data_IF_608188859033
#
_entry.id   IF_608188859033
#
_cell.length_a   1.000
_cell.length_b   1.000
_cell.length_c   1.000
_cell.angle_alpha   90.00
_cell.angle_beta   90.00
_cell.angle_gamma   90.00
#
_symmetry.space_group_name_H-M   'P 1'
#
loop_
_entity.id
_entity.type
_entity.pdbx_description
1 polymer ?
#
# COMPACT_ATOMS: atom_id res chain seq x y z
N UNK A 1 -24.69 16.62 16.83
CA UNK A 1 -24.03 17.62 16.16
C UNK A 1 -22.59 16.93 15.96
N UNK A 2 -22.19 17.06 14.53
CA UNK A 2 -21.20 17.21 14.12
C UNK A 2 -20.15 17.84 14.18
N UNK A 3 -19.06 16.62 14.46
CA UNK A 3 -17.97 17.69 14.79
C UNK A 3 -16.87 18.01 13.24
N UNK A 4 -17.24 19.20 13.54
CA UNK A 4 -16.61 20.08 11.35
C UNK A 4 -14.86 20.33 12.41
N UNK A 5 -14.43 19.03 11.70
CA UNK A 5 -12.97 18.98 11.76
C UNK A 5 -12.31 19.64 11.41
N UNK A 6 -11.71 20.53 11.40
CA UNK A 6 -11.10 21.84 10.58
C UNK A 6 -9.36 21.70 10.00
N UNK A 7 -9.38 21.10 8.92
CA UNK A 7 -8.44 20.66 7.99
C UNK A 7 -7.54 22.17 8.11
N UNK A 8 -6.56 22.55 8.71
CA UNK A 8 -5.60 23.27 8.83
C UNK A 8 -4.55 22.94 7.32
N UNK A 9 -4.66 23.26 6.26
CA UNK A 9 -3.66 22.91 4.85
C UNK A 9 -2.53 23.44 5.22
N UNK A 10 -1.62 23.16 5.72
CA UNK A 10 -0.20 22.84 5.97
C UNK A 10 0.85 22.12 5.24
N UNK A 11 1.47 22.64 3.72
CA UNK A 11 2.04 22.24 3.27
C UNK A 11 2.90 20.73 3.94
N UNK A 12 3.03 19.44 3.17
CA UNK A 12 3.34 18.49 3.89
C UNK A 12 2.16 17.52 4.90
N UNK A 13 1.33 17.56 5.57
CA UNK A 13 0.39 16.74 6.08
C UNK A 13 -0.11 15.59 5.49
N UNK A 14 0.12 14.23 6.00
CA UNK A 14 -0.35 13.03 5.86
C UNK A 14 -2.38 13.13 5.79
N UNK A 15 -2.73 12.14 5.24
CA UNK A 15 -4.29 12.13 5.34
C UNK A 15 -4.31 11.34 6.78
N UNK A 16 -5.07 12.19 7.87
CA UNK A 16 -5.28 11.76 8.70
C UNK A 16 -6.88 11.25 9.46
N UNK A 17 -7.13 10.39 10.61
CA UNK A 17 -8.44 10.13 10.81
C UNK A 17 -8.97 10.36 12.45
N UNK A 18 -9.58 11.00 12.89
CA UNK A 18 -9.25 10.92 14.45
C UNK A 18 -10.26 10.07 15.08
N UNK A 19 -9.58 9.32 15.50
CA UNK A 19 -10.37 8.21 16.58
C UNK A 19 -10.47 7.72 17.63
N UNK A 20 -11.51 8.48 18.48
CA UNK A 20 -10.94 8.68 20.50
C UNK A 20 -10.38 9.73 20.50
N UNK A 21 -9.77 10.77 19.80
CA UNK A 21 -8.81 11.94 20.10
C UNK A 21 -7.62 11.39 19.63
N UNK A 22 -7.48 10.36 19.38
CA UNK A 22 -5.92 9.46 18.43
C UNK A 22 -5.65 9.76 17.02
N UNK A 23 -5.18 10.56 16.55
CA UNK A 23 -4.80 10.08 14.70
C UNK A 23 -4.50 9.30 14.81
N UNK A 24 -4.89 8.41 13.47
CA UNK A 24 -4.41 7.78 12.58
C UNK A 24 -3.93 8.08 11.36
N UNK A 25 -2.98 7.83 10.87
CA UNK A 25 -2.54 7.87 9.33
C UNK A 25 -2.46 6.86 8.56
N UNK A 26 -3.08 6.93 7.20
CA UNK A 26 -2.98 6.36 6.61
C UNK A 26 -2.02 6.49 5.55
N UNK A 27 -0.92 5.85 5.37
CA UNK A 27 0.29 6.04 4.59
C UNK A 27 0.16 5.15 3.29
N UNK A 28 -0.49 4.47 2.95
CA UNK A 28 -0.01 3.56 2.12
C UNK A 28 -1.60 2.90 1.26
N UNK A 29 -2.14 2.62 -0.01
CA UNK A 29 -3.32 1.95 -0.49
C UNK A 29 -4.44 2.60 -0.70
N UNK A 30 -3.76 4.27 -0.77
CA UNK A 30 -5.05 4.66 -1.61
C UNK A 30 -4.38 4.99 -2.90
N UNK A 31 -5.27 5.77 -4.17
CA UNK A 31 -4.79 6.32 -5.57
C UNK A 31 -3.74 5.36 -6.17
N UNK A 32 -4.09 3.78 -6.14
CA UNK A 32 -3.34 3.17 -7.24
C UNK A 32 -4.01 3.56 -8.08
N UNK A 33 -3.39 3.72 -9.94
CA UNK A 33 -3.28 3.93 -11.36
C UNK A 33 -2.84 2.61 -11.95
N UNK A 34 -4.26 2.38 -12.28
CA UNK A 34 -3.99 0.39 -12.93
C UNK A 34 -2.90 1.33 -14.63
N UNK A 35 -2.15 0.17 -15.01
CA UNK A 35 -1.17 -0.08 -15.80
C UNK A 35 -1.81 0.07 -17.41
N UNK A 36 -2.87 -0.15 -17.53
CA UNK A 36 -3.95 -0.48 -18.60
C UNK A 36 -4.78 0.81 -18.76
N UNK A 37 -4.71 1.97 -17.79
CA UNK A 37 -5.37 3.35 -17.87
C UNK A 37 -4.50 3.74 -19.17
N UNK A 38 -5.37 4.55 -19.68
CA UNK A 38 -4.91 5.54 -21.02
C UNK A 38 -3.77 6.41 -20.22
N UNK A 39 -2.68 7.05 -21.18
CA UNK A 39 -1.96 8.24 -21.54
C UNK A 39 -2.40 9.06 -21.02
N UNK A 40 -3.67 9.40 -21.90
CA UNK A 40 -4.13 10.56 -21.72
C UNK A 40 -4.92 10.94 -20.28
N UNK A 41 -5.35 9.76 -19.85
CA UNK A 41 -6.03 9.71 -18.26
C UNK A 41 -4.69 10.17 -17.63
N UNK A 42 -3.73 9.30 -17.50
CA UNK A 42 -2.16 9.49 -16.77
C UNK A 42 -1.95 10.78 -16.63
N UNK A 43 -1.86 11.69 -17.87
CA UNK A 43 -1.61 13.19 -17.91
C UNK A 43 -2.37 13.91 -17.34
N UNK A 44 -3.86 14.07 -17.65
CA UNK A 44 -4.79 14.60 -16.76
C UNK A 44 -4.27 14.52 -15.34
N UNK A 45 -4.18 13.39 -14.55
CA UNK A 45 -4.16 13.13 -13.31
C UNK A 45 -2.57 13.80 -12.49
N UNK A 46 -1.79 14.47 -13.61
CA UNK A 46 -0.58 14.89 -13.34
C UNK A 46 -0.95 16.30 -12.83
N UNK A 47 -2.35 17.04 -12.70
CA UNK A 47 -2.90 17.99 -12.43
C UNK A 47 -3.56 17.82 -10.92
N UNK A 48 -3.71 16.82 -10.62
CA UNK A 48 -4.71 16.24 -9.55
C UNK A 48 -3.75 16.59 -8.31
N UNK A 49 -3.95 17.56 -7.20
CA UNK A 49 -3.43 17.64 -6.05
C UNK A 49 -2.88 16.62 -5.01
N UNK A 50 -4.17 15.32 -5.46
CA UNK A 50 -4.16 13.89 -4.74
C UNK A 50 -2.89 13.17 -5.16
N UNK A 51 -3.45 13.07 -6.11
CA UNK A 51 -2.12 12.55 -7.00
C UNK A 51 -0.53 12.67 -6.78
N UNK A 52 -0.54 14.23 -7.06
CA UNK A 52 1.11 14.97 -6.48
C UNK A 52 1.33 14.26 -5.21
N UNK A 53 0.48 14.34 -4.37
CA UNK A 53 1.06 13.70 -3.01
C UNK A 53 0.80 12.42 -2.43
N UNK A 54 0.96 11.57 -3.51
CA UNK A 54 0.93 10.03 -3.49
C UNK A 54 2.28 9.75 -3.10
N UNK A 55 2.56 9.18 -1.79
CA UNK A 55 3.33 8.87 -1.12
C UNK A 55 3.29 7.02 -0.92
N UNK A 56 3.94 6.74 -1.85
CA UNK A 56 4.68 5.18 -1.59
C UNK A 56 5.13 4.43 -0.90
N UNK A 57 5.60 4.03 0.36
CA UNK A 57 6.54 3.74 1.22
C UNK A 57 7.78 2.50 0.36
N UNK A 58 6.78 1.56 0.37
CA UNK A 58 7.33 0.60 -0.46
C UNK A 58 7.11 0.12 -2.18
N UNK A 59 7.61 0.56 -2.89
CA UNK A 59 7.50 0.48 -4.07
C UNK A 59 6.44 -0.82 -4.59
N UNK A 60 5.62 -1.21 -5.30
CA UNK A 60 4.67 -1.81 -5.62
C UNK A 60 4.13 -2.68 -4.36
N UNK A 61 4.21 -2.14 -3.11
CA UNK A 61 3.41 -3.22 -2.80
C UNK A 61 1.80 -3.06 -2.72
N UNK A 62 1.66 -4.31 -3.59
CA UNK A 62 0.44 -4.51 -3.84
C UNK A 62 0.09 -6.32 -4.45
N UNK A 63 -1.27 -6.21 -4.81
CA UNK A 63 -1.79 -7.75 -5.65
C UNK A 63 -2.63 -7.09 -6.41
N UNK A 64 -2.90 -7.95 -7.12
CA UNK A 64 -3.76 -7.47 -7.93
C UNK A 64 -5.20 -7.77 -7.69
N UNK A 65 -5.58 -8.81 -7.15
CA UNK A 65 -7.24 -9.31 -6.18
C UNK A 65 -7.03 -8.45 -4.83
N UNK A 66 -6.25 -9.19 -4.38
CA UNK A 66 -6.39 -9.19 -2.96
C UNK A 66 -5.22 -9.79 -2.00
N UNK A 67 -4.85 -9.00 -0.95
CA UNK A 67 -3.88 -10.05 0.16
C UNK A 67 -4.58 -10.84 1.47
N UNK A 68 -4.23 -12.04 1.58
CA UNK A 68 -4.67 -13.19 2.12
C UNK A 68 -3.91 -13.09 3.71
N UNK A 69 -2.44 -12.66 3.69
CA UNK A 69 -1.59 -12.66 4.94
C UNK A 69 -0.66 -11.83 4.42
N UNK A 70 -0.17 -11.16 5.66
CA UNK A 70 1.51 -10.24 5.77
C UNK A 70 1.90 -10.99 7.27
N UNK A 71 2.99 -11.20 6.97
CA UNK A 71 4.12 -11.36 8.30
C UNK A 71 5.40 -10.61 7.44
N UNK A 72 5.86 -10.48 8.94
CA UNK A 72 7.32 -9.56 9.14
C UNK A 72 8.36 -10.65 9.39
N UNK A 73 9.64 -10.79 9.34
CA UNK A 73 10.78 -11.78 9.42
C UNK A 73 11.29 -11.17 11.04
N UNK A 74 11.60 -12.14 11.83
CA UNK A 74 11.62 -11.49 13.27
C UNK A 74 13.14 -10.38 13.19
N UNK A 75 13.59 -10.54 12.43
CA UNK A 75 14.89 -9.82 12.03
C UNK A 75 14.18 -8.29 11.69
N UNK A 76 13.33 -7.87 11.66
CA UNK A 76 12.60 -7.06 10.80
C UNK A 76 13.25 -6.13 9.90
N UNK A 77 13.58 -7.47 8.53
CA UNK A 77 14.67 -6.76 7.44
C UNK A 77 13.46 -7.60 6.32
N UNK A 78 12.50 -8.32 6.43
CA UNK A 78 11.57 -8.64 5.55
C UNK A 78 10.38 -8.40 5.33
N UNK A 79 9.36 -8.30 4.63
CA UNK A 79 7.59 -8.16 4.84
C UNK A 79 7.29 -9.14 3.74
N UNK A 80 6.98 -10.37 4.24
CA UNK A 80 6.17 -11.70 3.04
C UNK A 80 4.56 -11.27 3.53
N UNK A 81 4.24 -11.07 2.20
CA UNK A 81 3.04 -10.99 1.88
C UNK A 81 2.23 -12.06 0.50
N UNK A 82 0.90 -12.87 0.64
CA UNK A 82 0.49 -13.74 0.17
C UNK A 82 -0.86 -12.74 -0.77
N UNK A 83 -0.93 -13.30 -1.41
CA UNK A 83 -2.34 -12.94 -2.54
C UNK A 83 -3.09 -13.88 -3.47
N UNK A 84 -4.32 -13.71 -3.40
CA UNK A 84 -5.52 -14.71 -3.68
C UNK A 84 -4.84 -15.04 -5.49
N UNK A 85 -5.35 -14.03 -6.54
CA UNK A 85 -5.17 -14.32 -7.97
C UNK A 85 -4.27 -13.24 -8.46
N UNK A 86 -3.35 -13.74 -9.32
CA UNK A 86 -2.61 -15.50 -9.36
C UNK A 86 -2.24 -15.75 -8.07
N UNK A 87 -2.72 -16.89 -7.39
CA UNK A 87 -2.21 -16.91 -6.32
C UNK A 87 -0.52 -17.10 -6.10
N UNK A 88 0.18 -15.79 -5.45
CA UNK A 88 1.34 -16.05 -5.20
C UNK A 88 2.03 -15.58 -3.95
N UNK A 89 2.99 -14.98 -3.96
CA UNK A 89 3.64 -14.84 -2.81
C UNK A 89 4.60 -13.41 -2.91
N UNK A 90 5.02 -12.46 -2.38
CA UNK A 90 5.95 -11.73 -3.22
C UNK A 90 6.78 -11.09 -1.44
N UNK A 91 7.74 -10.86 -1.66
CA UNK A 91 8.83 -10.81 -0.53
C UNK A 91 9.40 -9.67 -0.65
N UNK A 92 9.14 -8.71 0.51
CA UNK A 92 9.71 -6.93 0.06
C UNK A 92 11.01 -7.16 1.33
N UNK A 93 11.80 -6.36 0.90
CA UNK A 93 13.31 -5.94 1.35
C UNK A 93 12.90 -4.10 1.92
N UNK A 94 12.63 -4.45 3.36
CA UNK A 94 12.73 -3.48 3.89
C UNK A 94 13.62 -2.36 3.89
N UNK A 95 14.87 -2.63 3.68
CA UNK A 95 16.06 -1.60 3.79
C UNK A 95 16.09 -1.13 2.43
N UNK A 96 15.75 -1.92 1.50
CA UNK A 96 15.51 -1.20 -0.20
C UNK A 96 14.18 -0.64 -0.52
N UNK A 97 13.17 -0.36 0.43
CA UNK A 97 12.19 -0.31 0.54
C UNK A 97 11.17 -0.89 -0.97
N UNK A 98 11.47 -2.22 -1.56
CA UNK A 98 11.11 -2.67 -2.83
C UNK A 98 10.92 -3.98 -2.51
N UNK A 99 10.51 -4.84 -3.75
CA UNK A 99 9.68 -6.12 -3.65
C UNK A 99 11.43 -6.70 -4.68
N UNK A 100 11.93 -8.12 -3.71
CA UNK A 100 12.62 -8.40 -3.57
C UNK A 100 12.66 -9.74 -4.66
N UNK A 101 11.35 -10.46 -4.54
CA UNK A 101 10.84 -11.37 -5.35
C UNK A 101 9.54 -11.54 -5.49
N UNK A 102 9.47 -12.40 -6.36
CA UNK A 102 7.71 -12.54 -6.65
C UNK A 102 7.61 -14.36 -6.95
N UNK A 103 6.69 -15.36 -6.17
CA UNK A 103 6.97 -16.51 -6.59
C UNK A 103 5.61 -16.47 -6.59
N UNK A 104 5.21 -17.06 -8.08
CA UNK A 104 3.40 -17.89 -8.19
C UNK A 104 3.65 -19.65 -7.94
N UNK A 105 2.18 -19.73 -7.17
CA UNK A 105 1.68 -20.75 -6.55
C UNK A 105 0.39 -21.04 -7.48
N UNK A 106 0.17 -22.57 -7.19
CA UNK A 106 -0.05 -24.25 -7.80
C UNK A 106 -2.32 -23.24 -7.13
N UNK A 107 -2.11 -23.12 -5.75
CA UNK A 107 -3.23 -22.90 -4.98
C UNK A 107 -2.91 -21.64 -4.13
N UNK A 108 -4.08 -21.25 -3.37
CA UNK A 108 -4.28 -19.89 -2.43
C UNK A 108 -3.32 -20.14 -1.51
N UNK A 109 -2.51 -19.40 -0.76
CA UNK A 109 -1.58 -19.51 0.64
C UNK A 109 -2.99 -18.91 1.44
N UNK A 110 -3.08 -19.97 2.19
CA UNK A 110 -4.29 -19.98 3.66
C UNK A 110 -3.37 -19.23 4.84
N UNK A 111 -2.45 -19.76 5.40
CA UNK A 111 -1.54 -19.20 6.29
C UNK A 111 0.07 -19.81 5.81
N UNK A 112 0.87 -19.07 6.37
CA UNK A 112 2.34 -19.36 6.31
C UNK A 112 3.01 -19.63 7.64
N UNK A 113 4.27 -19.70 7.68
CA UNK A 113 4.99 -19.26 9.04
C UNK A 113 6.13 -18.82 8.72
N UNK A 114 7.03 -17.87 9.49
CA UNK A 114 8.33 -17.35 9.60
C UNK A 114 9.17 -18.35 10.70
N UNK A 115 10.02 -19.25 10.27
CA UNK A 115 11.02 -19.51 10.97
C UNK A 115 12.13 -18.62 11.72
#
# INVERSE_FOLDING_TARGET
MAAKGGGGGGVGTLKSTSINGVKLYSVTGKNYVAPWVLAKKKRSLRKDAEYQRRLELIHDLRFETATTRIKVTPDGQYVIASGIYPPQMKVFELKELSMKFERHMISEIIDFEVL
#
